data_IF_686147829036
#
_entry.id   IF_686147829036
#
_cell.length_a   1.000
_cell.length_b   1.000
_cell.length_c   1.000
_cell.angle_alpha   90.00
_cell.angle_beta   90.00
_cell.angle_gamma   90.00
#
_symmetry.space_group_name_H-M   'P 1'
#
loop_
_entity.id
_entity.type
_entity.pdbx_description
1 polymer ?
#
# COMPACT_ATOMS: atom_id res chain seq x y z
N UNK A 1 -11.31 -4.18 16.98
CA UNK A 1 -12.07 -5.52 16.49
C UNK A 1 -13.07 -4.87 14.73
N UNK A 2 -13.74 -4.34 15.10
CA UNK A 2 -13.93 -3.69 13.22
C UNK A 2 -13.03 -3.02 12.57
N UNK A 3 -11.84 -2.84 12.99
CA UNK A 3 -10.58 -2.27 12.32
C UNK A 3 -10.28 -3.40 11.71
N UNK A 4 -10.55 -4.47 11.76
CA UNK A 4 -9.54 -5.85 11.44
C UNK A 4 -10.35 -6.27 10.07
N UNK A 5 -11.61 -5.63 10.21
CA UNK A 5 -12.60 -6.08 8.96
C UNK A 5 -12.62 -5.00 8.17
N UNK A 6 -12.10 -3.78 8.39
CA UNK A 6 -12.08 -2.62 7.12
C UNK A 6 -11.67 -3.61 6.14
N UNK A 7 -12.38 -3.28 4.92
CA UNK A 7 -12.09 -3.57 3.65
C UNK A 7 -11.43 -5.51 2.80
N UNK A 8 -12.10 -6.22 4.00
CA UNK A 8 -11.80 -7.82 4.27
C UNK A 8 -11.27 -7.98 3.15
N UNK A 9 -12.18 -8.46 1.94
CA UNK A 9 -12.13 -8.82 0.81
C UNK A 9 -11.59 -8.49 -0.13
N UNK A 10 -11.46 -6.97 -0.27
CA UNK A 10 -10.30 -6.56 -1.17
C UNK A 10 -8.83 -6.80 -0.49
N UNK A 11 -8.72 -6.69 0.92
CA UNK A 11 -7.50 -6.85 1.16
C UNK A 11 -7.13 -8.13 1.02
N UNK A 12 -7.89 -9.20 1.06
CA UNK A 12 -7.40 -10.45 1.07
C UNK A 12 -6.64 -10.98 -0.30
N UNK A 13 -7.78 -10.56 -1.45
CA UNK A 13 -7.45 -10.31 -2.81
C UNK A 13 -5.77 -9.67 -3.14
N UNK A 14 -5.76 -8.53 -2.44
CA UNK A 14 -4.52 -7.84 -2.04
C UNK A 14 -3.42 -8.76 -1.87
N UNK A 15 -3.26 -9.27 -0.60
CA UNK A 15 -1.85 -9.93 -0.18
C UNK A 15 -2.27 -11.14 -0.60
N UNK A 16 -2.86 -12.05 -1.69
CA UNK A 16 -3.56 -13.26 -2.47
C UNK A 16 -2.02 -12.68 -3.08
N UNK A 17 -2.22 -11.56 -4.26
CA UNK A 17 -1.54 -10.85 -4.88
C UNK A 17 0.05 -10.91 -4.35
N UNK A 18 0.50 -10.36 -3.38
CA UNK A 18 1.75 -10.02 -2.90
C UNK A 18 2.31 -11.79 -3.04
N UNK A 19 1.38 -12.79 -2.23
CA UNK A 19 2.04 -13.76 -2.01
C UNK A 19 2.67 -14.50 -3.80
N UNK A 20 1.46 -13.96 -4.55
CA UNK A 20 1.87 -14.62 -6.08
C UNK A 20 3.48 -14.11 -6.25
N UNK A 21 3.20 -12.62 -6.09
CA UNK A 21 4.63 -11.94 -6.76
C UNK A 21 5.79 -12.40 -6.22
N UNK A 22 5.50 -12.78 -4.80
CA UNK A 22 7.12 -13.28 -3.93
C UNK A 22 7.49 -14.64 -4.15
N UNK A 23 6.10 -15.54 -4.57
CA UNK A 23 6.91 -16.89 -4.74
C UNK A 23 7.22 -17.08 -5.94
N UNK A 24 7.10 -16.51 -6.76
CA UNK A 24 7.40 -16.43 -7.92
C UNK A 24 8.98 -15.87 -8.14
N UNK A 25 8.89 -14.33 -7.49
CA UNK A 25 9.84 -13.30 -8.00
C UNK A 25 11.42 -13.89 -6.81
N UNK A 26 10.79 -14.19 -5.45
CA UNK A 26 11.62 -14.13 -4.15
C UNK A 26 12.30 -12.76 -3.89
N UNK A 27 12.95 -12.84 -3.03
CA UNK A 27 14.23 -11.77 -2.31
C UNK A 27 15.08 -11.11 -3.42
N UNK A 28 15.60 -10.27 -3.08
CA UNK A 28 16.29 -9.44 -4.14
C UNK A 28 16.46 -8.58 -5.12
N UNK A 29 15.29 -8.54 -5.54
CA UNK A 29 14.88 -7.13 -6.29
C UNK A 29 14.69 -6.06 -6.18
N UNK A 30 14.83 -5.34 -6.96
CA UNK A 30 14.60 -3.54 -6.42
C UNK A 30 13.27 -3.41 -6.32
N UNK A 31 12.67 -2.76 -5.94
CA UNK A 31 10.96 -1.85 -5.81
C UNK A 31 10.61 -2.17 -6.95
N UNK A 32 11.42 -1.62 -8.31
CA UNK A 32 10.90 -1.48 -9.12
C UNK A 32 9.98 -2.51 -9.77
N UNK A 33 10.63 -3.64 -9.49
CA UNK A 33 10.55 -4.82 -10.28
C UNK A 33 9.17 -5.66 -9.32
N UNK A 34 9.37 -5.43 -8.19
CA UNK A 34 7.96 -6.35 -7.55
C UNK A 34 6.80 -5.19 -8.04
N UNK A 35 6.77 -3.87 -8.36
CA UNK A 35 5.60 -3.31 -8.87
C UNK A 35 5.60 -3.35 -10.03
N UNK A 36 6.22 -3.45 -10.70
CA UNK A 36 5.80 -3.98 -12.47
C UNK A 36 4.96 -5.53 -12.10
N UNK A 37 5.53 -6.52 -11.85
CA UNK A 37 4.93 -7.71 -11.44
C UNK A 37 3.30 -7.54 -10.55
N UNK A 38 3.75 -6.56 -9.78
CA UNK A 38 2.28 -6.71 -8.83
C UNK A 38 0.99 -5.79 -10.31
N UNK A 39 1.49 -4.69 -10.84
CA UNK A 39 0.79 -4.23 -11.82
C UNK A 39 0.37 -5.22 -12.90
N UNK A 40 1.02 -6.21 -13.22
CA UNK A 40 0.74 -7.30 -14.36
C UNK A 40 -0.61 -8.40 -14.06
N UNK A 41 -0.03 -8.61 -12.21
CA UNK A 41 -1.04 -9.13 -11.23
C UNK A 41 -1.99 -8.40 -11.58
N UNK A 42 -1.94 -7.19 -11.13
CA UNK A 42 -3.63 -6.70 -10.70
C UNK A 42 -4.29 -6.52 -12.06
N UNK A 43 -3.57 -6.41 -13.04
CA UNK A 43 -4.24 -6.10 -14.91
C UNK A 43 -4.51 -7.72 -14.66
N UNK A 44 -4.31 -8.75 -14.73
CA UNK A 44 -4.41 -9.91 -15.38
C UNK A 44 -5.69 -10.82 -14.07
N UNK A 45 -6.09 -10.21 -13.21
CA UNK A 45 -7.00 -10.52 -12.12
C UNK A 45 -8.13 -9.37 -11.90
N UNK A 46 -8.60 -8.41 -13.10
CA UNK A 46 -9.26 -7.32 -13.29
C UNK A 46 -9.05 -6.39 -11.69
N UNK A 47 -8.50 -6.28 -11.01
CA UNK A 47 -8.31 -4.96 -9.87
C UNK A 47 -8.01 -3.93 -10.56
N UNK A 48 -9.05 -2.76 -10.18
CA UNK A 48 -8.75 -1.73 -10.39
C UNK A 48 -7.52 -1.28 -9.54
N UNK A 49 -6.55 -0.70 -10.06
CA UNK A 49 -5.77 0.23 -9.28
C UNK A 49 -4.98 1.48 -9.91
N UNK A 50 -4.18 2.53 -9.38
CA UNK A 50 -3.79 3.36 -9.82
C UNK A 50 -2.52 3.27 -9.28
N UNK A 51 -1.62 3.21 -10.12
CA UNK A 51 -0.01 3.38 -9.65
C UNK A 51 0.87 4.77 -9.64
N UNK A 52 1.18 4.95 -8.72
CA UNK A 52 2.37 6.45 -8.64
C UNK A 52 1.48 7.40 -8.56
N UNK A 53 0.06 7.32 -7.09
CA UNK A 53 -0.78 7.79 -7.07
C UNK A 53 -0.82 9.39 -6.31
N UNK A 54 -0.80 10.42 -7.40
CA UNK A 54 0.02 11.82 -6.55
C UNK A 54 -1.29 12.21 -5.60
N UNK A 55 -1.00 12.84 -4.41
CA UNK A 55 -1.70 13.19 -3.41
C UNK A 55 -1.20 14.75 -3.36
N UNK A 56 -2.11 15.80 -2.79
CA UNK A 56 -1.66 17.27 -2.67
C UNK A 56 -2.44 17.34 -1.01
N UNK A 57 -1.67 18.35 -0.48
CA UNK A 57 -2.19 18.38 0.92
C UNK A 57 -2.62 20.27 0.10
N UNK A 58 -4.10 20.30 1.16
CA UNK A 58 -4.19 21.72 0.93
C UNK A 58 -4.17 22.56 2.34
N UNK A 59 -3.95 23.90 2.32
CA UNK A 59 -3.51 24.29 3.50
C UNK A 59 -4.00 25.94 2.99
N UNK A 60 -5.42 25.93 4.15
CA UNK A 60 -5.76 27.46 3.98
C UNK A 60 -6.62 27.27 2.25
N UNK A 61 -7.36 26.80 1.77
CA UNK A 61 -7.82 26.38 0.37
C UNK A 61 -6.45 26.71 -0.66
N UNK A 62 -5.22 26.30 -0.48
CA UNK A 62 -4.14 26.42 -1.08
C UNK A 62 -3.52 25.11 -1.48
N UNK A 63 -3.39 24.61 -2.62
CA UNK A 63 -2.30 23.45 -2.92
C UNK A 63 -1.07 23.55 -2.38
N UNK A 64 -0.22 22.58 -1.59
CA UNK A 64 0.94 22.95 -0.88
C UNK A 64 1.77 22.41 -2.21
N UNK A 65 3.43 23.20 -2.44
CA UNK A 65 4.28 22.65 -3.29
C UNK A 65 4.36 21.34 -3.35
N UNK A 66 4.81 20.55 -2.03
CA UNK A 66 5.04 19.08 -2.36
C UNK A 66 4.03 18.31 -2.62
N UNK A 67 4.47 17.07 -3.05
CA UNK A 67 2.95 15.99 -3.23
C UNK A 67 3.49 14.91 -2.90
N UNK A 68 2.91 14.25 -2.77
CA UNK A 68 2.77 12.49 -1.80
C UNK A 68 2.49 11.55 -3.15
N UNK A 69 2.63 10.81 -3.05
CA UNK A 69 3.03 9.82 -4.39
C UNK A 69 3.07 8.01 -3.55
N UNK A 70 1.72 7.77 -3.49
CA UNK A 70 1.62 6.01 -2.87
C UNK A 70 1.99 5.58 -4.12
N UNK A 71 2.42 4.55 -3.69
CA UNK A 71 3.35 3.03 -4.73
C UNK A 71 1.77 2.58 -5.38
N UNK A 72 0.68 2.24 -5.20
CA UNK A 72 -0.71 1.93 -5.31
C UNK A 72 -1.35 2.40 -4.77
N UNK A 73 -2.72 2.34 -5.06
CA UNK A 73 -3.99 3.09 -4.84
C UNK A 73 -5.13 1.84 -5.22
N UNK A 74 -5.49 1.01 -4.69
CA UNK A 74 -6.01 -0.21 -5.14
C UNK A 74 -7.50 -0.24 -4.86
N UNK A 75 -8.26 -0.68 -5.38
CA UNK A 75 -9.56 -0.69 -5.59
C UNK A 75 -9.96 0.60 -5.53
N UNK A 76 -9.71 2.10 -5.46
CA UNK A 76 -9.71 3.49 -5.36
C UNK A 76 -9.99 3.56 -3.74
N UNK A 77 -9.28 2.96 -2.60
CA UNK A 77 -9.47 3.08 -1.44
C UNK A 77 -8.27 2.27 -0.40
N UNK A 78 -7.47 2.00 -1.03
CA UNK A 78 -7.01 1.48 -0.21
C UNK A 78 -4.92 1.57 -1.03
N UNK A 79 -4.39 2.49 0.13
CA UNK A 79 -3.01 2.27 -0.01
C UNK A 79 -2.47 1.22 0.20
N UNK A 80 -1.23 0.60 -0.58
CA UNK A 80 -0.22 0.00 -1.01
C UNK A 80 0.95 0.34 -1.15
N UNK A 81 1.95 -0.07 -0.13
CA UNK A 81 3.27 0.64 -0.14
C UNK A 81 4.49 -0.73 -0.03
N UNK A 82 5.16 -0.72 -1.00
CA UNK A 82 5.92 -1.76 -1.22
C UNK A 82 7.82 -1.51 -0.86
N UNK A 83 7.86 -2.45 0.00
CA UNK A 83 9.33 -2.11 0.71
C UNK A 83 10.60 -3.12 0.15
N UNK A 84 11.44 -2.53 0.32
CA UNK A 84 12.66 -4.18 0.21
C UNK A 84 13.87 -3.60 1.18
N UNK A 85 13.19 -3.35 2.52
CA UNK A 85 14.47 -3.51 3.67
C UNK A 85 14.69 -5.14 5.10
N UNK A 86 15.73 -4.55 5.12
CA UNK A 86 16.38 -5.37 6.66
C UNK A 86 14.61 -5.72 7.25
N UNK A 87 13.98 -4.91 7.75
CA UNK A 87 12.96 -4.84 8.53
C UNK A 87 12.31 -3.37 8.35
N UNK A 88 10.94 -4.04 8.96
CA UNK A 88 10.12 -2.33 9.05
C UNK A 88 10.62 -1.68 10.09
N UNK A 89 10.19 -0.14 10.20
CA UNK A 89 10.74 0.67 11.70
C UNK A 89 9.50 1.49 11.22
N UNK A 90 9.53 2.91 12.67
CA UNK A 90 8.50 3.35 12.59
C UNK A 90 7.97 4.23 11.69
N UNK A 91 9.11 4.80 10.98
CA UNK A 91 9.09 5.72 9.61
C UNK A 91 8.14 4.80 8.29
N UNK A 92 8.43 3.64 8.26
CA UNK A 92 7.50 2.63 7.43
C UNK A 92 6.10 3.36 8.11
N UNK A 93 5.74 2.91 9.00
CA UNK A 93 4.14 3.01 9.72
C UNK A 93 3.75 4.63 9.47
N UNK A 94 4.64 5.49 9.97
CA UNK A 94 4.11 6.84 9.92
C UNK A 94 3.85 7.10 8.45
N UNK A 95 4.92 7.01 7.46
CA UNK A 95 4.65 6.82 6.19
C UNK A 95 3.01 6.78 5.20
N UNK A 96 2.74 5.19 6.00
CA UNK A 96 1.46 5.09 5.51
C UNK A 96 0.07 5.85 6.61
N UNK A 97 0.25 5.80 7.48
CA UNK A 97 -0.25 6.98 8.22
C UNK A 97 -0.67 7.92 7.84
N UNK A 98 0.73 8.58 6.92
CA UNK A 98 0.53 10.33 6.75
C UNK A 98 -0.20 9.72 5.56
N UNK A 99 0.00 8.99 4.61
CA UNK A 99 -0.68 9.13 3.14
C UNK A 99 -2.77 8.48 3.73
N UNK A 100 -2.93 8.19 4.66
CA UNK A 100 -4.28 7.52 5.17
C UNK A 100 -4.73 8.91 5.60
N UNK A 101 -3.99 9.78 6.09
CA UNK A 101 -3.98 10.97 6.61
C UNK A 101 -4.75 12.19 5.40
N UNK A 102 -4.05 11.56 4.51
CA UNK A 102 -3.64 12.84 3.25
C UNK A 102 -4.68 12.25 2.11
N UNK A 103 -5.33 11.34 2.10
CA UNK A 103 -6.02 10.48 1.70
C UNK A 103 -7.64 10.55 2.06
N UNK A 104 -7.57 10.72 2.91
CA UNK A 104 -9.10 10.44 3.95
C UNK A 104 -9.39 9.04 3.90
N UNK A 105 -8.24 8.03 2.89
CA UNK A 105 -8.88 6.22 3.24
C UNK A 105 -8.41 5.93 4.42
N UNK A 106 -9.23 4.78 4.73
CA UNK A 106 -9.23 4.00 5.95
C UNK A 106 -7.85 3.03 6.15
N UNK A 107 -7.80 2.58 5.29
CA UNK A 107 -6.54 1.55 5.14
C UNK A 107 -5.49 1.31 4.45
N UNK A 108 -4.10 0.85 4.56
CA UNK A 108 -2.76 0.85 4.18
C UNK A 108 -2.52 -0.52 4.53
N UNK A 109 -1.78 -0.82 3.28
CA UNK A 109 -1.03 -2.27 3.23
C UNK A 109 0.43 -2.42 3.17
N UNK A 110 1.08 -2.11 4.11
CA UNK A 110 2.63 -2.30 3.90
C UNK A 110 3.42 -3.36 3.47
N UNK A 111 4.05 -3.95 2.49
CA UNK A 111 4.30 -5.10 2.44
C UNK A 111 5.89 -5.12 2.33
N UNK A 112 7.06 -5.92 2.68
CA UNK A 112 8.35 -6.05 2.52
C UNK A 112 8.84 -7.38 1.47
N UNK A 113 9.62 -7.24 0.54
CA UNK A 113 10.10 -8.14 -0.28
C UNK A 113 10.89 -8.89 -0.46
N UNK A 114 11.49 -7.88 0.90
CA UNK A 114 13.02 -8.42 0.90
C UNK A 114 13.78 -9.56 1.90
N UNK A 115 12.65 -10.26 2.09
CA UNK A 115 12.55 -11.45 3.43
C UNK A 115 12.07 -12.99 2.54
N UNK A 116 13.17 -14.02 3.31
CA UNK A 116 12.74 -15.13 2.54
C UNK A 116 11.10 -15.44 2.19
N UNK A 117 10.19 -14.93 3.38
CA UNK A 117 8.76 -15.01 3.46
C UNK A 117 8.71 -13.90 3.67
N UNK A 118 7.06 -13.50 2.79
CA UNK A 118 7.03 -12.08 2.15
C UNK A 118 6.31 -11.68 3.64
N UNK A 119 6.41 -10.38 4.25
CA UNK A 119 5.88 -9.90 5.28
C UNK A 119 5.44 -8.53 4.76
N UNK A 120 3.77 -8.66 5.76
CA UNK A 120 2.72 -7.51 5.24
C UNK A 120 2.07 -6.96 6.40
N UNK A 121 1.87 -5.52 6.42
CA UNK A 121 1.02 -4.96 7.49
C UNK A 121 -0.33 -4.59 6.93
N UNK A 122 -0.93 -4.73 7.77
CA UNK A 122 -2.45 -3.70 7.98
C UNK A 122 -1.85 -2.79 8.44
N UNK A 123 -2.93 -1.56 8.24
CA UNK A 123 -2.45 -0.14 8.98
C UNK A 123 -3.87 0.33 8.58
N UNK A 124 -4.30 0.60 9.72
CA UNK A 124 -6.05 1.37 10.04
C UNK A 124 -5.07 2.24 10.65
N UNK A 125 -6.31 3.79 9.77
CA UNK A 125 -6.74 4.83 10.89
C UNK A 125 -7.59 5.20 11.39
N UNK A 126 -7.83 4.33 12.50
CA UNK A 126 -8.70 4.17 13.32
C UNK A 126 -9.54 5.36 13.70
N UNK A 127 -8.69 6.74 14.02
CA UNK A 127 -8.94 7.82 14.52
C UNK A 127 -10.32 8.32 13.33
N UNK A 128 -10.35 7.73 12.00
CA UNK A 128 -11.10 8.09 11.10
C UNK A 128 -12.38 6.79 10.98
N UNK A 129 -12.47 6.06 11.91
CA UNK A 129 -13.79 5.29 12.15
C UNK A 129 -14.49 5.35 13.49
N UNK A 130 -15.56 5.53 12.55
CA UNK A 130 -16.61 6.08 14.12
C UNK A 130 -18.03 5.19 14.27
#
# INVERSE_FOLDING_TARGET
MEDDYIHKEESYKIVGILFEVHKNLGKGFSEIVYKDALEYEFKLNNIPYDREKEFEVIYKNTPLKHKFYADFVVYDKIILEIKTVACFDSSHYNQCLNYLKISGYYLAILANFNLISLEYKRIVDSRRIK
#
